data_IF_781431920645
#
_entry.id   IF_781431920645
#
_cell.length_a   1.000
_cell.length_b   1.000
_cell.length_c   1.000
_cell.angle_alpha   90.00
_cell.angle_beta   90.00
_cell.angle_gamma   90.00
#
_symmetry.space_group_name_H-M   'P 1'
#
loop_
_entity.id
_entity.type
_entity.pdbx_description
1 polymer ?
#
# COMPACT_ATOMS: atom_id res chain seq x y z
N UNK A 1 9.32 68.62 -22.98
CA UNK A 1 8.27 67.75 -22.56
C UNK A 1 7.63 65.96 -22.74
N UNK A 2 8.33 65.32 -21.76
CA UNK A 2 7.87 64.31 -21.67
C UNK A 2 7.34 63.39 -22.29
N UNK A 3 7.30 62.41 -22.64
CA UNK A 3 6.48 61.24 -23.32
C UNK A 3 6.43 59.90 -22.01
N UNK A 4 5.52 60.11 -21.20
CA UNK A 4 6.01 58.76 -20.42
C UNK A 4 5.09 57.62 -21.14
N UNK A 5 6.11 56.80 -21.78
CA UNK A 5 5.03 55.68 -21.91
C UNK A 5 5.47 54.32 -20.75
N UNK A 6 4.85 54.54 -19.57
CA UNK A 6 4.46 53.79 -18.67
C UNK A 6 3.74 52.51 -19.73
N UNK A 7 4.30 51.40 -20.18
CA UNK A 7 3.89 50.37 -20.59
C UNK A 7 3.64 49.57 -19.31
N UNK A 8 2.48 49.04 -19.36
CA UNK A 8 1.77 48.50 -18.39
C UNK A 8 2.48 46.97 -17.94
N UNK A 9 2.88 46.70 -16.99
CA UNK A 9 3.77 45.24 -17.10
C UNK A 9 2.57 44.28 -17.70
N UNK A 10 2.60 43.33 -19.34
CA UNK A 10 1.46 42.68 -19.57
C UNK A 10 1.35 41.78 -18.30
N UNK A 11 0.71 41.20 -18.00
CA UNK A 11 -0.11 40.20 -16.87
C UNK A 11 0.21 38.41 -18.00
N UNK A 12 1.61 38.61 -17.64
CA UNK A 12 1.48 37.07 -18.39
C UNK A 12 0.56 36.48 -17.37
N UNK A 13 -0.06 35.76 -18.53
CA UNK A 13 -0.96 34.40 -18.05
C UNK A 13 -0.18 33.50 -17.06
N UNK A 14 -0.28 33.05 -15.92
CA UNK A 14 0.40 31.95 -15.31
C UNK A 14 0.08 30.94 -16.37
N UNK A 15 0.88 29.86 -16.68
CA UNK A 15 0.34 28.58 -16.92
C UNK A 15 -0.67 27.73 -16.75
N UNK A 16 -1.86 26.79 -17.06
CA UNK A 16 -2.60 26.12 -16.18
C UNK A 16 -2.04 25.28 -14.94
N UNK A 17 -0.83 24.27 -15.79
CA UNK A 17 -0.02 23.63 -14.43
C UNK A 17 0.27 24.96 -13.13
N UNK A 18 0.71 25.93 -13.65
CA UNK A 18 1.36 26.90 -12.57
C UNK A 18 -0.03 27.39 -11.83
N UNK A 19 -1.22 27.75 -11.80
CA UNK A 19 -2.25 28.08 -11.24
C UNK A 19 -2.88 26.94 -10.54
N UNK A 20 -2.81 25.39 -11.44
CA UNK A 20 -3.00 24.02 -10.46
C UNK A 20 -2.07 24.17 -9.28
N UNK A 21 -0.64 24.06 -9.45
CA UNK A 21 0.63 24.31 -8.14
C UNK A 21 -0.10 25.04 -6.75
N UNK A 22 -0.75 26.09 -6.87
CA UNK A 22 -1.36 27.47 -6.48
C UNK A 22 -2.80 26.33 -5.62
N UNK A 23 -3.92 25.42 -5.98
CA UNK A 23 -4.81 24.83 -5.54
C UNK A 23 -4.40 23.95 -4.87
N UNK A 24 -4.99 24.12 -3.73
CA UNK A 24 -5.06 22.90 -2.30
C UNK A 24 -6.30 22.12 -2.85
N UNK A 25 -6.95 22.03 -3.56
CA UNK A 25 -8.24 21.13 -4.34
C UNK A 25 -6.97 19.94 -5.00
N UNK A 26 -6.14 20.65 -6.13
CA UNK A 26 -5.69 19.71 -7.20
C UNK A 26 -4.63 18.78 -6.23
N UNK A 27 -3.94 19.25 -4.86
CA UNK A 27 -2.93 18.13 -4.04
C UNK A 27 -4.25 16.62 -3.71
N UNK A 28 -5.29 17.35 -3.06
CA UNK A 28 -6.75 16.14 -1.94
C UNK A 28 -6.46 15.63 -3.77
N UNK A 29 -7.21 15.98 -4.66
CA UNK A 29 -7.71 15.02 -6.32
C UNK A 29 -6.62 14.25 -6.52
N UNK A 30 -5.35 14.72 -6.43
CA UNK A 30 -4.69 13.78 -7.20
C UNK A 30 -4.10 12.49 -5.93
N UNK A 31 -3.74 12.87 -4.46
CA UNK A 31 -3.84 12.01 -3.91
C UNK A 31 -4.74 10.87 -3.79
N UNK A 32 -5.90 11.18 -3.79
CA UNK A 32 -7.14 10.35 -4.38
C UNK A 32 -6.81 9.62 -4.74
N UNK A 33 -6.68 10.25 -6.44
CA UNK A 33 -6.67 8.97 -7.34
C UNK A 33 -5.73 8.23 -7.39
N UNK A 34 -4.35 8.59 -6.73
CA UNK A 34 -3.66 8.01 -6.27
C UNK A 34 -4.08 6.52 -5.66
N UNK A 35 -4.95 6.59 -4.58
CA UNK A 35 -4.89 5.91 -3.96
C UNK A 35 -6.42 5.21 -4.18
N UNK A 36 -7.29 5.63 -5.40
CA UNK A 36 -7.98 4.59 -6.32
C UNK A 36 -7.13 3.94 -7.23
N UNK A 37 -6.55 4.10 -7.61
CA UNK A 37 -5.36 3.41 -8.41
C UNK A 37 -5.23 2.24 -7.78
N UNK A 38 -4.68 2.19 -6.58
CA UNK A 38 -3.97 1.27 -5.98
C UNK A 38 -4.98 0.60 -5.68
N UNK A 39 -6.19 0.74 -5.09
CA UNK A 39 -7.57 0.10 -4.69
C UNK A 39 -8.37 -0.71 -5.90
N UNK A 40 -8.22 0.09 -7.26
CA UNK A 40 -8.16 -0.50 -8.44
C UNK A 40 -7.38 -1.63 -8.98
N UNK A 41 -6.27 -1.56 -8.36
CA UNK A 41 -4.90 -2.45 -8.67
C UNK A 41 -5.45 -3.85 -8.17
N UNK A 42 -5.38 -3.24 -6.48
CA UNK A 42 -5.98 -4.49 -5.21
C UNK A 42 -7.26 -5.24 -5.54
N UNK A 43 -8.49 -4.78 -5.71
CA UNK A 43 -9.57 -5.50 -7.00
C UNK A 43 -8.98 -6.27 -8.11
N UNK A 44 -8.22 -5.55 -9.22
CA UNK A 44 -7.91 -6.46 -10.05
C UNK A 44 -7.25 -7.65 -9.95
N UNK A 45 -5.81 -7.84 -9.00
CA UNK A 45 -5.38 -8.59 -8.80
C UNK A 45 -6.09 -9.74 -7.39
N UNK A 46 -6.97 -9.23 -6.77
CA UNK A 46 -7.94 -10.44 -6.01
C UNK A 46 -9.11 -11.25 -6.99
N UNK A 47 -9.73 -10.88 -7.40
CA UNK A 47 -10.17 -11.00 -9.23
C UNK A 47 -9.37 -11.80 -9.84
N UNK A 48 -7.93 -11.44 -10.26
CA UNK A 48 -7.01 -12.50 -11.05
C UNK A 48 -6.62 -13.54 -10.81
N UNK A 49 -6.55 -13.78 -9.64
CA UNK A 49 -5.86 -14.55 -8.28
C UNK A 49 -7.24 -15.85 -8.37
N UNK A 50 -8.28 -15.44 -8.31
CA UNK A 50 -9.91 -16.02 -8.09
C UNK A 50 -9.94 -16.50 -9.33
N UNK A 51 -9.45 -16.09 -10.41
CA UNK A 51 -9.79 -16.33 -11.72
C UNK A 51 -8.63 -17.49 -12.14
N UNK A 52 -7.81 -17.02 -11.72
CA UNK A 52 -6.73 -18.37 -12.29
C UNK A 52 -7.15 -20.03 -11.63
N UNK A 53 -7.46 -19.43 -10.65
CA UNK A 53 -8.37 -21.03 -9.36
C UNK A 53 -9.50 -21.57 -9.95
N UNK A 54 -10.24 -20.13 -10.29
CA UNK A 54 -11.73 -20.89 -10.84
C UNK A 54 -12.21 -21.25 -12.02
N UNK A 55 -11.36 -21.04 -12.97
CA UNK A 55 -11.06 -20.69 -14.42
C UNK A 55 -10.22 -21.43 -15.28
N UNK A 56 -9.08 -21.01 -14.86
CA UNK A 56 -8.11 -21.11 -15.33
C UNK A 56 -7.44 -20.02 -15.87
N UNK A 57 -6.21 -20.37 -16.58
CA UNK A 57 -5.42 -19.43 -17.55
C UNK A 57 -6.32 -18.82 -18.47
N UNK A 58 -6.22 -17.69 -19.49
CA UNK A 58 -7.40 -17.92 -20.59
C UNK A 58 -6.34 -16.65 -21.55
N UNK A 59 -6.53 -15.75 -20.82
CA UNK A 59 -5.92 -14.45 -21.94
C UNK A 59 -4.70 -13.55 -21.17
N UNK A 60 -3.74 -13.00 -21.51
CA UNK A 60 -3.43 -11.37 -20.84
C UNK A 60 -4.17 -10.48 -20.91
N UNK A 61 -5.42 -10.35 -21.79
CA UNK A 61 -6.01 -9.24 -21.58
C UNK A 61 -7.42 -10.11 -21.30
N UNK A 62 -7.71 -10.32 -19.74
CA UNK A 62 -8.63 -10.73 -18.91
C UNK A 62 -9.36 -9.34 -18.89
N UNK A 63 -10.09 -9.35 -17.75
CA UNK A 63 -10.81 -7.98 -17.22
C UNK A 63 -10.46 -7.89 -16.08
N UNK A 64 -10.15 -8.82 -15.24
CA UNK A 64 -9.09 -9.17 -14.54
C UNK A 64 -7.56 -8.09 -14.33
N UNK A 65 -6.79 -8.18 -15.49
CA UNK A 65 -5.60 -8.31 -15.94
C UNK A 65 -5.88 -6.58 -16.18
N UNK A 66 -7.12 -6.04 -16.90
CA UNK A 66 -7.44 -4.90 -17.37
C UNK A 66 -7.62 -3.45 -16.24
N UNK A 67 -8.41 -4.27 -15.28
CA UNK A 67 -8.48 -3.60 -14.33
C UNK A 67 -7.72 -3.17 -13.29
N UNK A 68 -6.70 -4.52 -12.84
CA UNK A 68 -5.73 -4.58 -12.65
C UNK A 68 -4.21 -3.35 -13.27
N UNK A 69 -4.29 -3.64 -14.64
CA UNK A 69 -3.27 -2.36 -15.03
C UNK A 69 -3.88 -1.04 -15.60
N UNK A 70 -5.36 -1.03 -15.44
CA UNK A 70 -5.78 0.43 -15.26
C UNK A 70 -5.67 1.50 -13.96
N UNK A 71 -5.80 0.52 -12.59
CA UNK A 71 -5.28 0.94 -11.72
C UNK A 71 -3.83 1.45 -11.42
N UNK A 72 -2.67 0.73 -11.87
CA UNK A 72 -1.55 1.06 -11.93
C UNK A 72 -1.35 2.30 -12.62
N UNK A 73 -1.87 2.42 -14.10
CA UNK A 73 -1.92 3.81 -15.01
C UNK A 73 -2.47 4.66 -14.17
N UNK A 74 -3.56 4.58 -13.99
CA UNK A 74 -4.26 5.89 -13.23
C UNK A 74 -3.23 6.29 -11.84
N UNK A 75 -2.60 5.31 -11.13
CA UNK A 75 -1.49 5.85 -10.31
C UNK A 75 -0.55 6.56 -10.77
N UNK A 76 0.21 6.19 -11.92
CA UNK A 76 1.45 6.04 -12.71
C UNK A 76 1.23 7.88 -12.99
N UNK A 77 0.09 7.75 -14.19
CA UNK A 77 -0.17 8.94 -14.86
C UNK A 77 -0.60 10.36 -14.05
N UNK A 78 -1.37 10.07 -12.79
CA UNK A 78 -1.15 11.19 -11.80
C UNK A 78 -0.29 11.43 -11.04
N UNK A 79 0.55 10.53 -10.70
CA UNK A 79 2.01 10.71 -10.40
C UNK A 79 2.89 11.95 -11.27
N UNK A 80 2.93 11.35 -12.28
CA UNK A 80 3.26 12.16 -13.62
C UNK A 80 2.98 13.64 -13.96
N UNK A 81 1.88 13.60 -14.05
CA UNK A 81 0.93 14.90 -14.00
C UNK A 81 1.90 15.71 -12.30
N UNK A 82 1.51 15.46 -11.14
CA UNK A 82 2.30 16.53 -10.58
C UNK A 82 3.42 16.41 -9.90
N UNK A 83 4.33 15.62 -11.17
CA UNK A 83 5.73 15.80 -10.59
C UNK A 83 5.81 17.10 -12.11
N UNK A 84 4.88 16.77 -12.88
CA UNK A 84 5.10 18.34 -14.06
C UNK A 84 4.63 19.21 -13.79
N UNK A 85 3.71 19.27 -12.60
CA UNK A 85 3.31 20.31 -12.11
C UNK A 85 4.06 21.38 -11.00
N UNK A 86 4.88 20.44 -10.42
CA UNK A 86 5.93 20.92 -8.98
C UNK A 86 6.91 21.34 -10.07
N UNK A 87 7.64 21.17 -11.66
CA UNK A 87 8.22 21.10 -12.26
C UNK A 87 8.24 22.56 -12.75
N UNK A 88 6.77 22.61 -13.60
CA UNK A 88 6.19 23.95 -13.61
C UNK A 88 6.46 24.75 -13.13
N UNK A 89 6.20 25.00 -11.51
CA UNK A 89 5.61 25.88 -10.54
C UNK A 89 7.60 26.09 -10.37
N UNK A 90 8.54 25.17 -10.18
CA UNK A 90 9.34 25.05 -9.93
C UNK A 90 10.28 26.54 -10.76
N UNK A 91 9.87 26.23 -12.40
CA UNK A 91 10.42 27.07 -13.69
C UNK A 91 10.06 28.47 -13.44
N UNK A 92 8.83 28.76 -13.07
CA UNK A 92 8.15 29.92 -12.63
C UNK A 92 8.52 30.97 -11.40
N UNK A 93 9.93 29.96 -10.81
CA UNK A 93 9.80 30.64 -9.78
C UNK A 93 9.23 30.66 -8.20
N UNK A 94 7.83 29.59 -8.42
CA UNK A 94 6.99 29.74 -7.30
C UNK A 94 7.18 28.28 -6.80
N UNK A 95 7.12 28.82 -4.96
CA UNK A 95 6.96 27.68 -4.04
C UNK A 95 6.22 26.32 -4.52
N UNK A 96 7.39 25.05 -4.13
CA UNK A 96 6.73 24.11 -4.73
C UNK A 96 6.55 23.00 -3.39
N UNK A 97 6.56 23.80 -2.10
CA UNK A 97 6.25 23.14 -0.74
C UNK A 97 5.07 23.39 -0.82
N UNK A 98 3.78 23.98 -1.40
CA UNK A 98 2.63 23.74 -1.15
C UNK A 98 2.00 22.60 -1.46
N UNK A 99 2.52 21.53 -2.64
CA UNK A 99 2.08 20.68 -3.32
C UNK A 99 2.61 19.54 -2.10
N UNK A 100 0.66 18.71 -2.43
CA UNK A 100 0.67 17.35 -2.07
C UNK A 100 1.97 16.49 -2.33
N UNK A 101 2.54 15.37 -1.60
CA UNK A 101 3.05 14.05 -1.81
C UNK A 101 4.33 14.38 -1.47
N UNK A 102 4.76 15.43 -0.56
CA UNK A 102 5.86 15.62 0.40
C UNK A 102 7.36 16.53 -0.32
N UNK A 103 8.05 16.61 0.46
CA UNK A 103 9.34 17.49 -0.13
C UNK A 103 10.23 16.89 -1.21
N UNK A 104 9.67 18.04 -2.11
CA UNK A 104 10.27 17.70 -3.67
C UNK A 104 11.20 17.20 -3.55
N UNK A 105 12.12 16.57 -4.26
CA UNK A 105 13.12 15.94 -4.98
C UNK A 105 13.71 16.46 -6.38
N UNK A 106 15.01 16.83 -6.52
CA UNK A 106 15.52 17.02 -7.59
C UNK A 106 16.00 15.74 -8.57
N UNK A 107 15.12 15.40 -9.88
CA UNK A 107 16.03 13.97 -10.83
C UNK A 107 16.69 14.82 -11.57
N UNK A 108 17.56 14.07 -12.39
CA UNK A 108 18.39 14.13 -13.24
C UNK A 108 18.73 15.59 -13.53
N UNK A 109 19.48 15.55 -12.37
CA UNK A 109 20.13 16.90 -12.50
C UNK A 109 19.18 18.44 -11.90
N UNK A 110 18.16 18.31 -11.83
CA UNK A 110 17.37 19.15 -11.56
C UNK A 110 16.23 19.78 -13.18
N UNK A 111 16.16 18.29 -13.84
CA UNK A 111 15.28 18.74 -14.52
C UNK A 111 13.86 18.69 -14.76
N UNK A 112 13.35 17.83 -13.75
CA UNK A 112 12.30 17.28 -13.06
C UNK A 112 12.17 17.99 -11.39
N UNK A 113 11.45 18.65 -10.61
CA UNK A 113 10.90 18.86 -9.09
C UNK A 113 9.52 17.32 -9.16
N UNK A 114 10.18 16.40 -8.35
CA UNK A 114 9.32 15.51 -8.05
C UNK A 114 8.76 15.63 -6.74
N UNK A 115 7.79 15.84 -6.35
CA UNK A 115 7.35 15.62 -4.56
C UNK A 115 7.33 13.91 -4.18
N UNK A 116 7.70 13.93 -3.50
CA UNK A 116 8.77 12.54 -3.10
C UNK A 116 7.73 11.31 -2.77
N UNK A 117 6.53 11.62 -2.50
CA UNK A 117 5.04 10.16 -2.45
C UNK A 117 4.92 10.53 -4.06
N UNK A 118 4.68 11.20 -4.83
CA UNK A 118 4.40 10.90 -6.52
C UNK A 118 5.25 10.27 -7.16
N UNK A 119 6.39 10.61 -6.40
CA UNK A 119 8.11 9.76 -7.90
C UNK A 119 8.18 8.46 -7.53
N UNK A 120 7.96 7.83 -5.88
CA UNK A 120 7.88 6.39 -5.84
C UNK A 120 6.84 6.28 -6.53
N UNK A 121 5.60 6.71 -6.13
CA UNK A 121 4.26 5.76 -6.42
C UNK A 121 4.85 6.02 -8.14
N UNK A 122 5.10 7.20 -9.19
CA UNK A 122 5.09 7.32 -10.39
C UNK A 122 6.18 6.24 -11.18
N UNK A 123 7.11 5.55 -10.05
CA UNK A 123 8.36 4.80 -10.93
C UNK A 123 7.90 3.33 -10.40
N UNK A 124 7.11 3.27 -9.69
CA UNK A 124 6.74 2.09 -9.19
C UNK A 124 5.82 1.63 -10.41
N UNK A 125 4.45 2.02 -10.96
CA UNK A 125 3.91 2.35 -11.75
C UNK A 125 4.36 1.92 -13.05
N UNK A 126 5.30 2.79 -13.31
CA UNK A 126 6.36 2.97 -14.77
C UNK A 126 7.14 1.18 -14.64
N UNK A 127 7.53 0.52 -13.81
CA UNK A 127 8.21 -0.73 -13.28
C UNK A 127 6.74 -1.73 -13.59
N UNK A 128 5.76 -1.35 -13.37
CA UNK A 128 4.86 -2.28 -13.31
C UNK A 128 4.23 -2.34 -14.96
N UNK A 129 4.38 -1.18 -15.58
CA UNK A 129 3.81 -1.26 -16.63
C UNK A 129 5.12 -2.10 -17.23
N UNK A 130 6.56 -2.11 -17.30
CA UNK A 130 7.34 -2.48 -17.75
C UNK A 130 7.60 -3.79 -17.19
N UNK A 131 7.40 -4.69 -16.22
CA UNK A 131 7.09 -6.03 -16.11
C UNK A 131 6.31 -6.30 -16.31
N UNK A 132 4.85 -6.26 -16.55
CA UNK A 132 3.59 -6.19 -17.59
C UNK A 132 4.10 -6.83 -18.77
N UNK A 133 4.90 -5.69 -19.72
CA UNK A 133 5.06 -5.79 -21.00
C UNK A 133 6.37 -7.69 -20.68
N UNK A 134 7.25 -6.85 -20.07
CA UNK A 134 8.01 -8.53 -19.81
C UNK A 134 7.16 -9.89 -19.31
N UNK A 135 5.98 -9.69 -18.78
CA UNK A 135 4.82 -10.99 -18.54
C UNK A 135 4.32 -11.65 -19.34
N UNK A 136 3.87 -10.32 -20.81
CA UNK A 136 3.20 -10.78 -22.00
C UNK A 136 4.57 -11.33 -22.89
N UNK A 137 5.80 -11.00 -22.42
CA UNK A 137 6.81 -11.47 -23.50
C UNK A 137 6.90 -13.00 -22.84
N UNK A 138 7.20 -13.48 -21.60
CA UNK A 138 7.11 -14.34 -20.77
C UNK A 138 5.89 -15.45 -21.60
N UNK A 139 4.84 -15.25 -21.93
CA UNK A 139 3.66 -16.03 -21.97
C UNK A 139 3.99 -16.57 -23.23
N UNK A 140 4.49 -15.29 -24.46
CA UNK A 140 4.41 -15.39 -25.36
C UNK A 140 5.38 -16.66 -25.41
N UNK A 141 6.43 -16.82 -25.00
CA UNK A 141 7.33 -18.04 -25.29
C UNK A 141 7.31 -19.16 -24.43
N UNK A 142 6.66 -18.92 -23.11
CA UNK A 142 6.40 -20.32 -21.95
C UNK A 142 4.78 -21.13 -21.90
N UNK A 143 4.24 -20.31 -22.34
CA UNK A 143 2.49 -20.18 -22.10
C UNK A 143 2.28 -19.31 -21.14
N UNK A 144 0.75 -19.46 -20.78
CA UNK A 144 0.39 -19.05 -19.64
C UNK A 144 0.48 -19.87 -18.36
N UNK A 145 0.92 -19.35 -17.29
CA UNK A 145 1.75 -19.53 -15.88
C UNK A 145 0.28 -20.63 -15.11
N UNK A 146 0.80 -21.62 -14.66
CA UNK A 146 -0.56 -22.63 -14.01
C UNK A 146 -0.57 -21.89 -12.33
N UNK A 147 0.87 -21.19 -11.74
CA UNK A 147 1.21 -20.43 -10.48
C UNK A 147 1.83 -19.06 -10.59
N UNK A 148 1.67 -18.52 -9.74
CA UNK A 148 2.07 -16.96 -9.91
C UNK A 148 3.83 -16.39 -9.76
N UNK A 149 4.82 -18.17 -9.56
CA UNK A 149 5.70 -17.73 -9.17
C UNK A 149 7.16 -17.32 -10.54
N UNK A 150 6.05 -16.82 -11.32
CA UNK A 150 7.24 -16.56 -12.78
C UNK A 150 7.50 -15.38 -12.59
N UNK A 151 9.19 -14.90 -13.19
CA UNK A 151 10.04 -13.76 -12.25
C UNK A 151 9.31 -12.71 -12.54
N UNK A 152 8.67 -12.78 -13.94
CA UNK A 152 7.44 -11.21 -14.09
C UNK A 152 6.61 -11.24 -13.16
N UNK A 153 5.50 -12.06 -12.49
CA UNK A 153 5.24 -11.73 -11.60
C UNK A 153 5.51 -11.37 -10.73
N UNK A 154 7.02 -11.60 -10.03
CA UNK A 154 7.21 -11.13 -9.03
C UNK A 154 8.06 -9.72 -9.08
N UNK A 155 8.20 -9.36 -10.12
CA UNK A 155 8.27 -8.25 -10.63
C UNK A 155 7.38 -6.93 -10.23
N UNK A 156 6.18 -7.81 -10.95
CA UNK A 156 4.80 -6.89 -10.67
C UNK A 156 4.38 -6.52 -9.65
N UNK A 157 4.39 -7.72 -8.47
CA UNK A 157 3.96 -7.39 -7.29
C UNK A 157 5.41 -6.62 -6.28
N UNK A 158 6.28 -7.00 -6.63
CA UNK A 158 7.14 -6.11 -6.02
C UNK A 158 6.60 -4.23 -6.68
N UNK A 159 6.67 -4.01 -7.96
CA UNK A 159 7.09 -3.15 -8.16
C UNK A 159 5.45 -1.97 -7.99
N UNK A 160 4.06 -2.67 -8.01
CA UNK A 160 2.56 -2.09 -7.41
C UNK A 160 2.65 -1.99 -5.63
N UNK A 161 3.66 -2.53 -5.50
CA UNK A 161 4.09 -2.56 -3.57
C UNK A 161 4.63 -1.44 -3.83
N UNK A 162 5.69 -0.96 -4.03
CA UNK A 162 6.61 0.22 -4.31
C UNK A 162 5.49 1.56 -4.72
N UNK A 163 4.36 1.41 -5.41
CA UNK A 163 3.59 2.30 -5.92
C UNK A 163 2.56 2.02 -4.59
N UNK A 164 1.86 1.51 -3.78
CA UNK A 164 1.40 1.83 -2.76
C UNK A 164 2.14 2.25 -1.55
N UNK A 165 3.37 1.66 -1.71
CA UNK A 165 4.30 2.93 -0.68
C UNK A 165 4.58 4.02 -0.59
N UNK A 166 4.19 4.55 -2.59
CA UNK A 166 4.29 5.88 -2.66
C UNK A 166 3.19 6.65 -2.25
N UNK A 167 1.82 6.00 -1.97
CA UNK A 167 0.57 6.16 -1.61
C UNK A 167 0.81 6.66 -0.20
N UNK A 168 1.02 5.69 0.60
CA UNK A 168 1.37 5.90 1.82
C UNK A 168 2.24 7.55 2.24
N UNK A 169 3.18 7.50 1.43
CA UNK A 169 3.83 8.84 1.45
C UNK A 169 2.82 10.05 1.19
N UNK A 170 2.44 9.81 0.26
CA UNK A 170 1.35 11.15 -0.04
C UNK A 170 0.40 11.84 0.91
N UNK A 171 0.50 11.10 1.38
CA UNK A 171 -1.07 10.90 2.59
C UNK A 171 -0.60 11.11 3.71
N UNK A 172 0.87 10.66 4.31
CA UNK A 172 1.44 11.14 5.43
C UNK A 172 1.93 12.45 5.12
N UNK A 173 2.47 12.91 4.43
CA UNK A 173 3.24 14.39 3.78
C UNK A 173 1.82 15.62 4.13
N UNK A 174 0.40 14.92 3.85
CA UNK A 174 -0.56 16.07 4.29
C UNK A 174 -1.68 15.47 5.61
N UNK A 175 -1.35 14.70 6.30
CA UNK A 175 -1.72 14.24 7.74
C UNK A 175 -2.20 15.08 8.57
N UNK A 176 -1.88 16.66 8.35
CA UNK A 176 -2.07 17.61 9.49
C UNK A 176 -4.24 17.42 8.79
N UNK A 177 -4.61 17.60 7.71
CA UNK A 177 -5.42 17.47 6.88
C UNK A 177 -6.56 16.39 7.48
N UNK A 178 -7.62 16.64 7.42
CA UNK A 178 -8.60 15.55 7.85
C UNK A 178 -8.66 14.81 7.07
N UNK A 179 -9.00 14.82 5.69
CA UNK A 179 -8.87 14.31 4.39
C UNK A 179 -7.38 13.23 4.10
N UNK A 180 -6.24 13.93 4.75
CA UNK A 180 -4.74 13.34 4.68
C UNK A 180 -4.45 12.22 5.58
N UNK A 181 -5.14 12.01 6.96
CA UNK A 181 -5.82 11.22 7.92
C UNK A 181 -6.23 10.55 7.61
N UNK A 182 -7.55 10.36 6.88
CA UNK A 182 -8.63 9.16 6.16
C UNK A 182 -7.81 8.34 5.43
N UNK A 183 -7.29 9.55 4.15
CA UNK A 183 -6.24 8.87 3.01
C UNK A 183 -5.67 7.86 3.78
N UNK A 184 -4.43 8.32 4.30
CA UNK A 184 -3.35 7.51 5.10
C UNK A 184 -3.93 6.12 6.06
N UNK A 185 -5.37 6.05 6.65
CA UNK A 185 -5.81 5.57 7.37
C UNK A 185 -6.35 4.32 6.21
N UNK A 186 -6.76 4.15 5.24
CA UNK A 186 -7.00 3.83 4.15
C UNK A 186 -5.93 3.17 2.98
N UNK A 187 -4.40 3.84 2.71
CA UNK A 187 -3.59 3.58 1.92
C UNK A 187 -3.16 2.40 2.50
N UNK A 188 -2.65 2.52 4.12
CA UNK A 188 -2.26 1.49 4.63
C UNK A 188 -2.68 0.07 4.84
N UNK A 189 -3.60 -0.24 4.88
CA UNK A 189 -4.76 -1.51 4.87
C UNK A 189 -4.32 -1.98 3.29
N UNK A 190 -4.50 -1.34 2.38
CA UNK A 190 -3.83 -1.99 0.98
C UNK A 190 -2.50 -2.42 0.86
N UNK A 191 -1.53 -1.95 1.44
CA UNK A 191 -0.23 -2.23 2.09
C UNK A 191 -0.20 -3.59 2.05
N UNK A 192 -0.83 -3.85 3.50
CA UNK A 192 -0.66 -4.80 4.21
C UNK A 192 -1.52 -6.27 3.47
N UNK A 193 -2.34 -6.28 2.90
CA UNK A 193 -2.99 -7.01 1.69
C UNK A 193 -2.37 -7.61 0.77
N UNK A 194 -1.58 -6.48 0.07
CA UNK A 194 -0.50 -6.92 -0.74
C UNK A 194 0.39 -7.52 -0.30
N UNK A 195 1.09 -7.83 1.19
CA UNK A 195 2.14 -8.08 1.67
C UNK A 195 2.02 -9.91 1.66
N UNK A 196 1.26 -10.82 1.56
CA UNK A 196 1.27 -12.07 1.57
C UNK A 196 1.54 -12.73 -0.15
N UNK A 197 0.78 -11.64 -0.87
CA UNK A 197 1.88 -11.93 -2.50
C UNK A 197 3.00 -11.86 -2.65
N UNK A 198 3.77 -11.02 -2.23
CA UNK A 198 5.27 -10.61 -2.10
C UNK A 198 6.15 -11.44 -1.59
N UNK A 199 5.46 -11.90 -0.50
CA UNK A 199 6.57 -12.85 0.49
C UNK A 199 6.62 -14.23 0.17
N UNK A 200 5.30 -14.62 -0.56
CA UNK A 200 5.09 -16.00 -1.74
C UNK A 200 6.04 -16.62 -2.21
N UNK A 201 7.05 -15.35 -3.00
CA UNK A 201 8.13 -15.13 -3.86
C UNK A 201 9.43 -15.92 -2.99
N UNK A 202 9.21 -16.27 -1.74
CA UNK A 202 10.66 -17.04 -1.24
C UNK A 202 10.01 -18.29 -0.63
N UNK A 203 8.53 -18.46 -1.16
CA UNK A 203 8.08 -20.40 -0.55
C UNK A 203 8.75 -21.37 -1.39
N UNK A 204 9.70 -21.17 -2.18
CA UNK A 204 10.28 -22.20 -2.57
C UNK A 204 11.41 -22.61 -1.67
N UNK A 205 11.97 -21.77 -0.77
CA UNK A 205 13.00 -21.89 -0.19
C UNK A 205 12.47 -22.83 1.02
N UNK A 206 13.84 -23.94 1.19
CA UNK A 206 13.68 -24.59 2.41
C UNK A 206 13.93 -23.99 3.71
N UNK A 207 12.85 -22.90 4.34
CA UNK A 207 12.91 -22.74 5.84
C UNK A 207 12.45 -23.38 6.72
N UNK A 208 12.63 -23.34 7.80
CA UNK A 208 11.99 -24.01 8.95
C UNK A 208 10.63 -23.15 9.14
N UNK A 209 9.97 -21.72 9.12
CA UNK A 209 8.96 -21.20 9.02
C UNK A 209 8.40 -20.82 7.69
N UNK A 210 7.44 -21.11 7.28
CA UNK A 210 6.65 -20.14 5.70
C UNK A 210 7.17 -18.66 5.92
N UNK A 211 8.03 -18.39 4.82
CA UNK A 211 8.56 -17.13 4.29
C UNK A 211 7.16 -16.29 4.42
N UNK A 212 5.97 -16.70 4.00
CA UNK A 212 4.70 -15.96 3.74
C UNK A 212 4.03 -15.71 5.62
N UNK A 213 4.10 -16.72 6.27
CA UNK A 213 4.07 -16.21 7.15
C UNK A 213 4.19 -15.14 8.29
N UNK A 214 5.83 -15.18 8.32
CA UNK A 214 6.61 -14.44 8.51
C UNK A 214 6.60 -12.61 7.84
N UNK A 215 6.21 -13.19 6.74
CA UNK A 215 5.59 -11.19 5.94
C UNK A 215 4.63 -11.11 6.39
N UNK A 216 3.29 -11.52 6.62
CA UNK A 216 2.23 -11.04 7.29
C UNK A 216 2.65 -10.41 8.51
N UNK A 217 3.11 -11.45 9.54
CA UNK A 217 3.52 -10.93 10.68
C UNK A 217 4.36 -9.47 10.58
N UNK A 218 5.37 -9.30 10.01
CA UNK A 218 6.31 -8.50 9.91
C UNK A 218 5.54 -7.66 9.73
N UNK A 219 4.86 -6.88 8.07
CA UNK A 219 4.48 -5.96 7.51
C UNK A 219 3.28 -5.24 8.25
N UNK A 220 2.43 -6.54 8.43
CA UNK A 220 0.73 -6.08 9.19
C UNK A 220 1.82 -4.59 10.34
N UNK A 221 2.29 -6.05 11.19
CA UNK A 221 2.50 -5.04 12.63
C UNK A 221 3.32 -3.87 12.70
N UNK A 222 4.75 -3.97 11.23
CA UNK A 222 5.01 -2.68 11.12
C UNK A 222 4.47 -1.48 10.78
N UNK A 223 3.46 -1.65 9.95
CA UNK A 223 2.44 -0.74 9.17
C UNK A 223 1.38 -0.23 10.03
N UNK A 224 1.03 -0.99 10.91
CA UNK A 224 0.20 -0.72 12.32
C UNK A 224 0.93 0.46 12.82
N UNK A 225 2.17 -0.21 13.25
CA UNK A 225 2.74 0.90 14.33
C UNK A 225 3.08 2.19 13.65
N UNK A 226 3.79 1.69 12.40
CA UNK A 226 4.52 2.92 11.96
C UNK A 226 2.88 4.14 11.48
N UNK A 227 1.54 3.94 10.65
CA UNK A 227 0.69 4.68 10.48
C UNK A 227 0.46 5.45 12.40
N UNK A 228 0.11 4.31 13.41
CA UNK A 228 0.28 5.13 14.47
C UNK A 228 0.67 5.84 15.13
N UNK A 229 1.70 5.84 15.00
CA UNK A 229 3.25 6.93 14.87
C UNK A 229 3.12 8.05 14.15
N UNK A 230 2.88 7.98 12.92
CA UNK A 230 2.63 8.97 12.01
C UNK A 230 1.58 10.03 12.23
N UNK A 231 0.39 9.36 12.71
CA UNK A 231 -0.86 10.49 13.23
C UNK A 231 -0.77 10.98 14.60
N UNK A 232 0.05 9.87 15.04
CA UNK A 232 0.15 10.08 16.52
C UNK A 232 -1.25 10.33 17.56
N UNK A 233 -2.09 9.54 17.20
CA UNK A 233 -3.58 9.50 17.50
C UNK A 233 -3.67 8.13 18.49
N UNK A 234 -4.66 8.03 19.38
CA UNK A 234 -4.26 6.64 19.70
C UNK A 234 -5.55 5.81 19.85
N UNK A 235 -6.09 5.95 18.65
CA UNK A 235 -7.45 4.97 18.08
C UNK A 235 -6.69 4.73 16.63
N UNK A 236 -5.47 5.14 16.17
CA UNK A 236 -5.38 4.77 15.06
C UNK A 236 -5.00 3.95 14.34
N UNK A 237 -4.16 2.52 15.38
CA UNK A 237 -3.80 1.43 15.04
C UNK A 237 -5.53 0.80 15.17
N UNK A 238 -6.39 0.82 15.61
CA UNK A 238 -8.02 0.58 15.47
C UNK A 238 -8.28 0.76 13.91
N UNK A 239 -8.40 2.03 13.37
CA UNK A 239 -9.07 2.54 12.66
C UNK A 239 -8.28 1.94 11.20
N UNK A 240 -7.03 1.78 11.16
CA UNK A 240 -6.12 0.83 10.39
C UNK A 240 -6.51 -0.51 10.42
N UNK A 241 -6.78 -1.01 11.25
CA UNK A 241 -7.39 -2.23 11.72
C UNK A 241 -8.69 -2.57 11.26
N UNK A 242 -9.41 -1.99 11.81
CA UNK A 242 -11.16 -1.97 11.32
C UNK A 242 -11.33 -1.71 9.65
N UNK A 243 -10.04 -0.24 9.18
CA UNK A 243 -10.49 -0.49 7.44
C UNK A 243 -10.18 -1.60 6.54
N UNK A 244 -8.79 -2.12 7.41
CA UNK A 244 -8.15 -3.87 6.77
C UNK A 244 -9.73 -4.70 6.75
N UNK A 245 -10.63 -4.62 7.95
CA UNK A 245 -11.29 -6.14 8.26
C UNK A 245 -12.18 -5.58 7.24
N UNK A 246 -12.58 -4.14 7.01
CA UNK A 246 -13.92 -4.15 5.85
C UNK A 246 -13.12 -4.59 4.50
N UNK A 247 -12.07 -4.20 4.46
CA UNK A 247 -11.38 -4.25 3.07
C UNK A 247 -11.61 -5.71 2.68
N UNK A 248 -11.21 -6.70 3.38
CA UNK A 248 -11.16 -8.09 3.55
C UNK A 248 -12.55 -8.34 3.28
N UNK A 249 -13.20 -7.89 4.13
CA UNK A 249 -14.69 -8.64 3.92
C UNK A 249 -15.36 -7.94 2.14
N UNK A 250 -14.91 -7.13 1.63
CA UNK A 250 -15.16 -6.31 0.35
C UNK A 250 -14.85 -7.47 -0.31
N UNK A 251 -13.39 -7.97 -0.11
CA UNK A 251 -12.77 -8.70 -1.19
C UNK A 251 -12.92 -10.37 -1.35
N UNK A 252 -13.84 -10.54 -0.15
CA UNK A 252 -13.77 -11.95 0.41
C UNK A 252 -15.52 -12.35 -0.37
N UNK A 253 -16.21 -11.10 -0.77
CA UNK A 253 -17.43 -11.38 -1.59
C UNK A 253 -16.97 -10.93 -3.33
N UNK A 254 -16.08 -10.20 -3.20
CA UNK A 254 -16.13 -9.57 -4.32
C UNK A 254 -15.23 -10.78 -5.34
N UNK A 255 -14.51 -10.92 -5.33
CA UNK A 255 -13.57 -11.75 -5.88
C UNK A 255 -13.42 -13.11 -6.64
N UNK A 256 -14.81 -13.98 -5.83
CA UNK A 256 -15.74 -14.68 -6.18
C UNK A 256 -17.08 -14.49 -7.23
N UNK A 257 -17.12 -13.43 -6.78
CA UNK A 257 -18.50 -13.09 -7.40
C UNK A 257 -17.78 -12.99 -8.84
N UNK A 258 -17.00 -11.77 -8.96
CA UNK A 258 -16.35 -11.44 -10.05
C UNK A 258 -15.95 -12.77 -11.04
N UNK A 259 -15.26 -13.41 -10.63
CA UNK A 259 -14.66 -14.58 -11.39
C UNK A 259 -16.16 -15.33 -12.06
N UNK A 260 -16.86 -15.45 -11.14
CA UNK A 260 -18.21 -16.40 -12.06
C UNK A 260 -18.73 -15.44 -12.52
N UNK A 261 -19.33 -14.22 -12.46
CA UNK A 261 -20.23 -13.58 -13.11
C UNK A 261 -19.41 -13.32 -15.15
N UNK A 262 -18.36 -13.36 -14.68
CA UNK A 262 -17.69 -13.21 -15.74
C UNK A 262 -16.85 -14.08 -16.39
N UNK A 263 -16.88 -15.68 -15.84
CA UNK A 263 -17.25 -16.80 -16.30
C UNK A 263 -18.46 -17.17 -17.03
N UNK A 264 -19.17 -16.82 -16.81
CA UNK A 264 -20.91 -17.01 -17.13
C UNK A 264 -21.05 -16.12 -18.32
N UNK A 265 -20.57 -14.91 -17.93
CA UNK A 265 -20.73 -13.66 -19.45
C UNK A 265 -19.89 -14.39 -20.61
N UNK A 266 -18.96 -14.32 -20.36
CA UNK A 266 -18.08 -15.11 -21.65
C UNK A 266 -17.92 -16.74 -22.35
N UNK A 267 -18.78 -16.84 -21.53
CA UNK A 267 -19.26 -18.52 -21.72
C UNK A 267 -18.36 -19.35 -20.91
N UNK A 268 -17.37 -19.19 -20.36
CA UNK A 268 -16.26 -20.17 -19.86
C UNK A 268 -16.60 -20.98 -19.05
N UNK A 269 -16.58 -22.49 -18.81
CA UNK A 269 -17.04 -22.98 -17.46
C UNK A 269 -16.02 -23.08 -16.43
N UNK A 270 -16.10 -23.06 -15.05
CA UNK A 270 -15.74 -23.60 -14.17
C UNK A 270 -14.94 -23.99 -14.01
N UNK A 271 -13.64 -24.43 -13.32
CA UNK A 271 -12.93 -25.80 -13.03
C UNK A 271 -13.90 -26.46 -12.36
N UNK A 272 -14.05 -28.37 -12.50
CA UNK A 272 -14.35 -29.23 -11.66
C UNK A 272 -13.45 -28.99 -10.28
N UNK A 273 -14.80 -29.67 -9.08
CA UNK A 273 -14.65 -29.94 -7.72
C UNK A 273 -13.67 -28.10 -7.52
N UNK A 274 -14.52 -27.13 -7.82
CA UNK A 274 -14.53 -25.96 -6.51
C UNK A 274 -15.36 -26.00 -5.80
N UNK A 275 -14.75 -26.70 -4.59
CA UNK A 275 -15.19 -27.16 -3.07
C UNK A 275 -15.63 -25.27 -2.99
N UNK A 276 -16.24 -25.63 -1.60
CA UNK A 276 -16.46 -24.47 -0.77
C UNK A 276 -15.04 -23.49 0.15
N UNK A 277 -14.49 -23.76 -0.79
CA UNK A 277 -13.11 -23.44 -0.32
C UNK A 277 -13.49 -21.84 -0.21
N UNK A 278 -12.55 -21.01 0.74
CA UNK A 278 -12.64 -19.53 1.17
C UNK A 278 -11.99 -18.99 0.05
N UNK A 279 -11.70 -17.61 -0.54
CA UNK A 279 -11.36 -16.70 -1.81
C UNK A 279 -9.91 -16.81 -1.18
N UNK A 280 -9.31 -17.00 -1.72
CA UNK A 280 -7.72 -17.00 -2.04
C UNK A 280 -6.80 -15.92 -1.24
N UNK A 281 -6.73 -14.97 -2.04
CA UNK A 281 -6.20 -13.83 -0.89
C UNK A 281 -6.67 -13.08 -0.05
N UNK A 282 -7.97 -13.08 -0.01
CA UNK A 282 -8.51 -12.19 1.12
C UNK A 282 -8.35 -13.50 2.08
N UNK A 283 -8.62 -14.98 1.83
CA UNK A 283 -8.30 -15.75 3.38
C UNK A 283 -6.90 -15.83 3.89
N UNK A 284 -5.87 -15.04 3.03
CA UNK A 284 -4.24 -14.90 3.21
C UNK A 284 -4.49 -13.82 3.96
N UNK A 285 -5.44 -12.50 4.22
CA UNK A 285 -5.17 -11.86 4.75
C UNK A 285 -5.55 -11.93 6.31
N UNK A 286 -4.62 -11.32 7.20
CA UNK A 286 -4.66 -11.71 8.90
C UNK A 286 -6.25 -11.19 9.30
N UNK A 287 -7.14 -11.69 9.52
CA UNK A 287 -8.38 -11.99 10.26
C UNK A 287 -8.48 -10.73 11.56
N UNK A 288 -7.64 -11.24 12.92
CA UNK A 288 -7.46 -10.92 14.08
C UNK A 288 -6.88 -9.41 14.66
N UNK A 289 -6.78 -8.29 12.87
CA UNK A 289 -5.96 -7.44 12.90
C UNK A 289 -6.31 -6.66 14.30
N UNK A 290 -7.45 -6.26 14.74
CA UNK A 290 -8.53 -5.84 15.69
C UNK A 290 -7.76 -6.02 17.09
N UNK A 291 -7.40 -7.44 17.46
CA UNK A 291 -6.82 -7.98 18.38
C UNK A 291 -5.59 -7.45 18.36
N UNK A 292 -4.75 -7.38 17.37
CA UNK A 292 -3.21 -7.20 17.35
C UNK A 292 -3.13 -5.44 17.89
N UNK A 293 -3.91 -4.81 17.16
CA UNK A 293 -4.26 -3.24 17.07
C UNK A 293 -4.92 -3.02 18.31
N UNK A 294 -5.61 -3.71 19.11
CA UNK A 294 -5.52 -3.53 20.85
C UNK A 294 -4.22 -3.80 21.42
N UNK A 295 -3.79 -4.76 21.00
CA UNK A 295 -2.52 -4.47 22.01
C UNK A 295 -1.72 -3.45 21.41
N UNK A 296 -1.50 -3.36 20.69
CA UNK A 296 -0.62 -2.05 20.25
C UNK A 296 -1.08 -0.91 20.90
N UNK A 297 -2.03 -0.63 20.80
CA UNK A 297 -2.69 0.58 21.81
C UNK A 297 -2.88 0.23 23.34
N UNK A 298 -3.08 -0.92 24.07
CA UNK A 298 -2.72 -0.47 24.96
C UNK A 298 -1.59 -0.55 25.75
N UNK A 299 -0.41 -0.64 24.60
CA UNK A 299 0.97 -0.77 25.07
C UNK A 299 1.81 0.52 24.90
N UNK A 300 0.99 1.08 23.95
CA UNK A 300 0.97 2.58 23.65
C UNK A 300 0.85 3.29 24.82
N UNK A 301 -0.70 3.07 25.10
CA UNK A 301 -1.16 3.89 26.67
C UNK A 301 -0.02 3.54 27.88
N UNK A 302 0.20 2.62 27.95
CA UNK A 302 1.12 2.07 28.69
C UNK A 302 2.55 2.46 29.09
N UNK A 303 2.56 2.41 27.56
CA UNK A 303 4.30 3.29 27.76
C UNK A 303 4.15 4.53 27.55
N UNK A 304 3.21 5.35 27.66
CA UNK A 304 2.71 7.10 28.07
C UNK A 304 2.94 7.42 29.52
N UNK A 305 1.91 6.02 30.45
CA UNK A 305 1.84 6.02 31.81
C UNK A 305 2.94 5.86 32.23
N UNK A 306 4.18 4.90 31.83
CA UNK A 306 4.93 4.38 32.69
C UNK A 306 6.20 5.18 32.20
N UNK A 307 6.58 6.03 31.24
CA UNK A 307 7.51 6.96 30.79
C UNK A 307 8.37 6.25 30.00
N UNK A 308 8.38 5.39 29.14
CA UNK A 308 9.05 4.45 28.56
C UNK A 308 9.84 4.78 27.79
N UNK A 309 11.10 4.73 27.60
CA UNK A 309 11.96 5.34 26.43
C UNK A 309 11.38 5.01 24.93
N UNK A 310 11.60 6.19 24.24
CA UNK A 310 11.02 6.10 22.82
C UNK A 310 11.86 5.33 21.82
N UNK A 311 12.97 4.26 22.43
CA UNK A 311 13.69 3.77 21.86
C UNK A 311 13.82 2.23 22.46
N UNK A 312 12.42 2.18 23.08
CA UNK A 312 12.04 0.67 23.44
C UNK A 312 10.87 0.54 23.46
N UNK A 313 9.44 1.39 23.49
CA UNK A 313 8.36 1.24 23.57
C UNK A 313 8.15 1.00 22.34
N UNK A 314 8.80 1.19 21.04
CA UNK A 314 8.01 0.59 19.65
C UNK A 314 8.20 -0.84 19.71
N UNK A 315 9.51 -1.50 20.00
CA UNK A 315 10.00 -2.78 20.00
C UNK A 315 9.00 -3.50 21.19
N UNK A 316 8.83 -2.93 22.12
CA UNK A 316 7.97 -3.72 23.31
C UNK A 316 6.58 -3.80 22.45
N UNK A 317 6.03 -2.53 22.12
CA UNK A 317 4.48 -3.17 21.29
C UNK A 317 4.67 -3.59 19.61
N UNK A 318 5.80 -3.39 18.97
CA UNK A 318 6.14 -4.67 18.06
C UNK A 318 6.02 -6.23 18.25
N UNK A 319 6.63 -6.44 19.43
CA UNK A 319 7.04 -7.62 20.37
C UNK A 319 5.67 -8.43 20.68
N UNK A 320 4.55 -7.41 21.20
CA UNK A 320 3.38 -7.88 21.45
C UNK A 320 2.32 -7.98 20.52
N UNK A 321 2.34 -6.57 19.57
CA UNK A 321 1.31 -6.96 18.18
C UNK A 321 1.93 -8.15 16.95
N UNK A 322 3.35 -8.07 17.35
CA UNK A 322 3.53 -9.38 16.22
C UNK A 322 3.17 -10.79 17.00
N UNK A 323 3.74 -10.84 18.06
CA UNK A 323 2.95 -11.97 18.79
C UNK A 323 1.52 -12.21 18.70
N UNK A 324 0.48 -11.23 18.96
CA UNK A 324 -0.93 -11.32 18.61
C UNK A 324 -1.03 -11.98 17.12
N UNK A 325 -0.60 -11.54 16.21
CA UNK A 325 -0.76 -11.64 14.90
C UNK A 325 -0.30 -13.14 14.62
N UNK A 326 0.83 -13.64 15.10
CA UNK A 326 1.48 -14.77 15.18
C UNK A 326 0.61 -15.77 15.44
N UNK A 327 0.44 -15.82 16.73
CA UNK A 327 -0.72 -16.50 17.19
C UNK A 327 -1.80 -16.73 16.57
N UNK A 328 -2.59 -15.48 15.93
CA UNK A 328 -3.66 -15.66 15.30
C UNK A 328 -3.80 -16.19 13.69
N UNK A 329 -2.54 -16.29 13.23
CA UNK A 329 -2.71 -17.18 11.78
C UNK A 329 -2.70 -18.47 11.86
N UNK A 330 -2.13 -18.99 12.47
CA UNK A 330 -2.57 -20.89 12.89
C UNK A 330 -4.17 -21.09 13.01
N UNK A 331 -4.59 -20.46 14.10
CA UNK A 331 -6.31 -20.31 14.71
C UNK A 331 -7.10 -19.93 13.44
N UNK A 332 -6.42 -18.93 12.81
CA UNK A 332 -7.43 -18.66 11.28
C UNK A 332 -7.22 -19.50 10.17
N UNK A 333 -5.85 -19.89 9.62
CA UNK A 333 -6.12 -21.46 9.19
C UNK A 333 -7.04 -22.53 9.76
N UNK A 334 -6.98 -23.00 11.00
CA UNK A 334 -7.29 -24.20 11.53
C UNK A 334 -9.53 -23.56 11.23
N UNK A 335 -8.93 -22.64 11.31
CA UNK A 335 -10.93 -22.12 11.64
C UNK A 335 -11.32 -22.02 10.18
N UNK A 336 -10.31 -21.57 9.02
CA UNK A 336 -10.89 -21.64 7.45
C UNK A 336 -10.85 -23.12 7.05
N UNK A 337 -10.52 -24.63 7.07
CA UNK A 337 -10.17 -25.66 7.76
C UNK A 337 -10.73 -26.51 8.06
N UNK A 338 -11.80 -26.14 8.51
CA UNK A 338 -12.72 -26.64 9.91
C UNK A 338 -11.78 -27.50 10.92
N UNK A 339 -10.55 -27.24 11.13
CA UNK A 339 -9.50 -28.50 11.64
C UNK A 339 -9.38 -27.70 13.48
N UNK A 340 -8.83 -27.66 14.07
CA UNK A 340 -7.89 -27.56 15.26
C UNK A 340 -6.90 -27.29 15.45
N UNK A 341 -6.16 -26.24 15.76
CA UNK A 341 -4.82 -25.33 15.60
C UNK A 341 -3.82 -26.40 16.50
N UNK A 342 -2.38 -26.48 15.65
CA UNK A 342 -1.79 -27.47 16.49
C UNK A 342 -1.28 -26.82 17.38
N UNK A 343 -0.97 -27.18 18.70
CA UNK A 343 -0.39 -26.34 19.96
C UNK A 343 1.66 -25.87 19.66
N UNK A 344 1.56 -27.02 19.09
CA UNK A 344 3.07 -26.68 18.68
C UNK A 344 3.25 -25.75 17.61
N UNK A 345 2.32 -25.34 16.74
CA UNK A 345 2.25 -24.42 15.27
C UNK A 345 2.27 -22.62 16.39
N UNK A 346 0.83 -23.02 17.22
CA UNK A 346 0.42 -22.02 18.14
C UNK A 346 1.81 -21.50 18.76
N UNK A 347 2.42 -22.05 19.28
CA UNK A 347 3.61 -21.53 20.02
C UNK A 347 4.99 -21.06 19.16
N UNK A 348 5.06 -21.90 18.10
CA UNK A 348 5.94 -21.62 16.86
C UNK A 348 5.95 -20.25 15.92
N UNK A 349 4.42 -20.30 16.14
CA UNK A 349 4.04 -18.82 15.36
C UNK A 349 4.02 -17.53 16.24
N UNK A 350 3.53 -17.64 17.85
CA UNK A 350 3.76 -17.23 18.91
C UNK A 350 5.33 -16.38 18.90
N UNK A 351 6.17 -17.31 19.52
CA UNK A 351 7.52 -17.10 19.11
C UNK A 351 8.26 -15.90 17.73
N UNK A 352 8.00 -16.86 16.82
CA UNK A 352 8.16 -15.83 15.80
C UNK A 352 7.74 -14.41 15.49
N UNK A 353 6.06 -14.51 15.51
CA UNK A 353 5.81 -13.11 15.85
C UNK A 353 6.44 -12.10 17.06
N UNK A 354 6.65 -12.53 17.92
CA UNK A 354 7.40 -11.72 19.00
C UNK A 354 9.07 -11.27 18.45
N UNK A 355 9.68 -12.36 18.16
CA UNK A 355 11.11 -11.92 17.41
C UNK A 355 10.61 -10.98 16.34
N UNK A 356 9.98 -11.01 15.49
CA UNK A 356 10.02 -10.43 14.28
C UNK A 356 9.38 -9.30 14.36
N UNK A 357 8.17 -9.06 15.23
CA UNK A 357 7.56 -7.92 16.25
C UNK A 357 8.94 -7.06 16.38
N UNK A 358 9.74 -7.33 17.47
CA UNK A 358 10.57 -6.27 17.65
C UNK A 358 11.32 -5.46 16.72
N UNK A 359 11.37 -6.29 15.68
CA UNK A 359 12.22 -5.61 14.36
C UNK A 359 11.43 -4.75 13.83
N UNK A 360 9.73 -5.41 13.56
CA UNK A 360 8.90 -4.62 13.02
C UNK A 360 8.56 -2.93 13.86
N UNK A 361 8.64 -3.52 14.89
CA UNK A 361 8.64 -1.68 16.13
C UNK A 361 9.85 -1.36 16.08
N UNK A 362 11.04 -1.59 15.53
CA UNK A 362 12.03 -0.83 15.66
C UNK A 362 12.31 -0.01 13.99
N UNK A 363 11.85 -0.57 12.89
CA UNK A 363 11.82 0.00 11.85
C UNK A 363 10.48 1.12 11.45
N UNK A 364 9.09 0.50 11.92
CA UNK A 364 7.98 1.46 12.29
C UNK A 364 8.33 2.55 13.13
N UNK A 365 9.04 2.71 14.09
CA UNK A 365 9.40 3.82 14.56
C UNK A 365 10.27 5.09 13.94
N UNK A 366 11.51 4.68 12.72
CA UNK A 366 11.87 5.03 12.33
C UNK A 366 11.18 5.44 10.84
N UNK A 367 10.97 4.91 10.43
CA UNK A 367 9.97 5.18 8.98
C UNK A 367 8.62 6.22 9.51
N UNK A 368 8.23 6.04 10.62
CA UNK A 368 6.89 7.13 10.81
C UNK A 368 7.48 8.56 11.17
N UNK A 369 9.42 8.59 11.53
CA UNK A 369 10.20 10.08 12.08
C UNK A 369 10.34 10.37 10.46
N UNK A 370 10.74 9.61 9.79
CA UNK A 370 10.72 9.83 8.22
C UNK A 370 9.81 10.35 7.41
N UNK A 371 8.57 9.80 7.50
CA UNK A 371 7.20 10.55 7.30
C UNK A 371 6.48 11.51 7.68
N UNK A 372 6.89 11.94 9.04
CA UNK A 372 6.89 13.06 9.42
C UNK A 372 7.69 14.09 9.33
N UNK A 373 9.17 14.13 9.14
CA UNK A 373 9.79 14.90 8.30
C UNK A 373 9.52 15.14 6.86
N UNK A 374 9.18 14.13 6.34
CA UNK A 374 8.75 14.82 4.34
C UNK A 374 7.37 15.69 4.65
N UNK A 375 7.10 16.00 5.84
CA UNK A 375 5.84 16.38 5.53
C UNK A 375 6.10 17.98 5.30
N UNK A 376 4.93 18.80 4.34
CA UNK A 376 4.77 20.03 4.10
C UNK A 376 4.51 20.92 5.09
N UNK A 377 3.45 20.27 5.95
CA UNK A 377 3.32 21.05 6.99
C UNK A 377 4.53 22.08 7.57
N UNK A 378 4.24 23.18 7.79
CA UNK A 378 4.75 24.19 8.88
C UNK A 378 4.77 23.58 9.85
N UNK A 379 6.53 22.93 10.28
CA UNK A 379 6.67 22.81 11.57
C UNK A 379 6.02 23.70 12.63
N UNK A 380 5.06 22.59 13.46
CA UNK A 380 4.22 23.59 14.60
C UNK A 380 5.82 22.97 15.41
N UNK A 381 6.19 24.23 15.80
CA UNK A 381 7.82 24.26 16.90
C UNK A 381 6.79 23.80 18.42
N UNK A 382 6.70 22.78 18.92
CA UNK A 382 6.53 22.26 20.38
C UNK A 382 4.84 21.30 20.29
N UNK A 383 5.16 20.07 20.60
CA UNK A 383 5.04 19.24 22.03
C UNK A 383 6.06 18.35 22.19
#
# INVERSE_FOLDING_TARGET
MPGTGLGAPGLVQSSSAVRLSQSGRTGAVAAHLVLAGTLTSLFGISWDIQWHIDVGPDTFFTLSHLLLYSGSAVAGVTSLVMVLIATAAQRAGRPTDRLAGGTPVRVFGGIFRAPLGYLIAGTGAALFLLFGLLDLWWHSLYGFDAVLDSPPHIGLFVAISITMVGSVIVFAAVRDTRWGRAGLILSIPVLITFTPITTNAFSALPLPVDPQLVGNILFSTLLLIMGTFTLGRPGTALAIAAALGVMQAALWWFSPWAARVYAEASGLPLRDNLADEPPDLPAQIPMFMLLAALVITALLWLSRRQGWSGRIAPQIMGAGGGAAVGLSLPVQSALLDGSSPDPADLLTMTITGLVTGVLAGYLAARLAVLLRENSTAPLTKGR
#
